data_IF_929630091200
#
_entry.id   IF_929630091200
#
_cell.length_a   1.000
_cell.length_b   1.000
_cell.length_c   1.000
_cell.angle_alpha   90.00
_cell.angle_beta   90.00
_cell.angle_gamma   90.00
#
_symmetry.space_group_name_H-M   'P 1'
#
loop_
_entity.id
_entity.type
_entity.pdbx_description
1 polymer ?
#
# COMPACT_ATOMS: atom_id res chain seq x y z
N UNK A 1 -16.60 1.27 -8.31
CA UNK A 1 -16.85 1.47 -6.86
C UNK A 1 -15.73 1.22 -6.20
N UNK A 2 -15.87 1.47 -4.78
CA UNK A 2 -14.56 1.98 -3.63
C UNK A 2 -15.13 1.87 -2.76
N UNK A 3 -14.36 0.83 -1.60
CA UNK A 3 -14.66 1.11 -0.33
C UNK A 3 -13.93 1.07 1.10
N UNK A 4 -13.58 2.23 1.28
CA UNK A 4 -12.57 2.54 2.55
C UNK A 4 -13.52 2.30 3.56
N UNK A 5 -12.20 1.26 3.97
CA UNK A 5 -12.89 0.41 5.24
C UNK A 5 -11.52 0.55 6.08
N UNK A 6 -11.18 0.71 7.56
CA UNK A 6 -10.58 0.76 8.46
C UNK A 6 -9.25 -0.19 8.45
N UNK A 7 -8.13 0.02 8.79
CA UNK A 7 -6.85 -0.90 8.62
C UNK A 7 -7.27 -2.71 9.33
N UNK A 8 -7.81 -2.49 10.35
CA UNK A 8 -8.01 -3.49 11.47
C UNK A 8 -9.74 -4.43 11.07
N UNK A 9 -10.21 -3.87 9.98
CA UNK A 9 -11.46 -4.18 9.52
C UNK A 9 -11.24 -5.52 9.89
N UNK A 10 -11.93 -6.90 10.24
CA UNK A 10 -11.58 -8.42 10.39
C UNK A 10 -12.11 -8.30 8.90
N UNK A 11 -11.04 -9.54 8.00
CA UNK A 11 -11.66 -10.11 6.83
C UNK A 11 -12.93 -10.47 6.52
N UNK A 12 -13.57 -11.11 7.01
CA UNK A 12 -14.94 -11.30 6.92
C UNK A 12 -15.72 -10.26 6.91
N UNK A 13 -15.63 -9.27 7.71
CA UNK A 13 -16.60 -7.80 7.20
C UNK A 13 -16.10 -6.65 6.24
N UNK A 14 -14.80 -7.16 5.63
CA UNK A 14 -14.34 -6.46 4.46
C UNK A 14 -15.15 -7.25 2.77
N UNK A 15 -15.53 -8.75 3.29
CA UNK A 15 -15.93 -9.61 2.50
C UNK A 15 -17.72 -9.27 2.91
N UNK A 16 -18.10 -9.23 3.55
CA UNK A 16 -19.55 -8.70 3.57
C UNK A 16 -19.53 -7.16 3.04
N UNK A 17 -18.95 -6.15 3.37
CA UNK A 17 -19.12 -4.81 2.33
C UNK A 17 -18.81 -4.91 1.09
N UNK A 18 -17.84 -5.93 0.24
CA UNK A 18 -17.58 -5.77 -1.03
C UNK A 18 -18.92 -6.64 -1.38
N UNK A 19 -19.80 -7.86 -0.58
CA UNK A 19 -21.18 -8.59 -1.59
C UNK A 19 -21.92 -7.43 -1.31
N UNK A 20 -22.15 -6.83 0.00
CA UNK A 20 -23.30 -5.51 0.01
C UNK A 20 -23.00 -4.52 -1.42
N UNK A 21 -21.76 -4.32 -1.55
CA UNK A 21 -21.79 -3.04 -2.42
C UNK A 21 -22.27 -3.37 -3.67
N UNK A 22 -21.54 -4.60 -3.84
CA UNK A 22 -21.82 -5.09 -5.59
C UNK A 22 -23.00 -5.41 -6.30
N UNK A 23 -24.11 -5.74 -5.02
CA UNK A 23 -25.63 -6.21 -4.83
C UNK A 23 -26.23 -5.12 -4.46
N UNK A 24 -25.91 -3.87 -4.17
CA UNK A 24 -26.75 -2.27 -3.88
C UNK A 24 -26.70 -1.78 -5.53
N UNK A 25 -26.29 -2.18 -6.38
CA UNK A 25 -26.62 -1.10 -7.54
C UNK A 25 -26.45 -1.84 -8.93
N UNK A 26 -27.21 -2.58 -9.26
CA UNK A 26 -27.55 -3.03 -10.44
C UNK A 26 -26.67 -2.97 -12.11
N UNK A 27 -26.73 -1.02 -11.70
CA UNK A 27 -26.20 -0.52 -13.29
C UNK A 27 -24.25 -0.27 -12.83
N UNK A 28 -23.74 -0.12 -11.38
CA UNK A 28 -22.95 0.03 -11.02
C UNK A 28 -22.34 -1.19 -10.32
N UNK A 29 -20.65 -1.24 -10.02
CA UNK A 29 -19.76 -2.38 -9.30
C UNK A 29 -19.52 -3.69 -10.68
N UNK A 30 -19.02 -3.15 -11.82
CA UNK A 30 -18.24 -4.00 -12.31
C UNK A 30 -16.66 -4.59 -11.88
N UNK A 31 -16.22 -3.62 -11.15
CA UNK A 31 -15.05 -3.57 -10.38
C UNK A 31 -15.52 -3.01 -8.80
N UNK A 32 -15.22 -3.74 -7.98
CA UNK A 32 -15.51 -3.35 -6.50
C UNK A 32 -14.21 -3.43 -5.65
N UNK A 33 -13.79 -2.35 -5.29
CA UNK A 33 -12.61 -2.58 -4.47
C UNK A 33 -12.52 -1.93 -3.21
N UNK A 34 -12.03 -2.76 -2.22
CA UNK A 34 -11.84 -2.51 -0.92
C UNK A 34 -10.37 -1.59 -0.59
N UNK A 35 -10.07 -0.86 0.09
CA UNK A 35 -9.15 -0.21 0.17
C UNK A 35 -8.95 0.75 1.57
N UNK A 36 -7.80 1.03 2.14
CA UNK A 36 -7.24 1.53 3.88
C UNK A 36 -7.70 3.09 3.33
N UNK A 37 -7.82 3.58 4.13
CA UNK A 37 -8.00 5.46 4.76
C UNK A 37 -7.23 5.94 3.75
N UNK A 38 -5.57 5.22 3.68
CA UNK A 38 -4.61 6.07 3.78
C UNK A 38 -4.47 6.12 1.73
N UNK A 39 -5.59 5.21 1.07
CA UNK A 39 -5.46 5.68 -0.42
C UNK A 39 -6.93 6.38 -1.08
N UNK A 40 -6.45 7.11 -1.82
CA UNK A 40 -7.82 8.34 -2.26
C UNK A 40 -8.44 7.56 -2.99
N UNK A 41 -9.45 7.59 -3.07
CA UNK A 41 -10.46 6.69 -4.33
C UNK A 41 -10.24 7.29 -5.14
N UNK A 42 -10.26 8.88 -5.55
CA UNK A 42 -10.29 9.41 -6.68
C UNK A 42 -8.78 9.64 -7.48
N UNK A 43 -8.32 8.95 -7.04
CA UNK A 43 -7.21 8.60 -7.63
C UNK A 43 -6.38 7.57 -8.29
N UNK A 44 -6.86 7.59 -9.15
CA UNK A 44 -6.44 5.88 -10.33
C UNK A 44 -5.12 5.42 -9.82
N UNK A 45 -3.74 6.31 -9.84
CA UNK A 45 -2.86 5.33 -9.81
C UNK A 45 -2.98 4.97 -7.97
N UNK A 46 -3.41 5.79 -6.86
CA UNK A 46 -3.53 5.35 -5.89
C UNK A 46 -3.92 3.94 -5.84
N UNK A 47 -5.46 3.75 -6.69
CA UNK A 47 -5.79 2.56 -7.09
C UNK A 47 -5.39 1.15 -7.37
N UNK A 48 -4.43 1.61 -8.51
CA UNK A 48 -3.38 0.40 -8.98
C UNK A 48 -2.89 0.11 -8.56
N UNK A 49 -2.12 1.25 -7.62
CA UNK A 49 -0.76 0.78 -6.66
C UNK A 49 -1.62 0.33 -5.47
N UNK A 50 -2.04 0.40 -5.03
CA UNK A 50 -2.60 -0.18 -3.63
C UNK A 50 -3.02 -2.11 -4.54
N UNK A 51 -3.88 -2.34 -5.20
CA UNK A 51 -4.48 -3.69 -5.89
C UNK A 51 -3.01 -4.48 -6.33
N UNK A 52 -1.99 -3.53 -6.85
CA UNK A 52 -0.43 -4.34 -7.62
C UNK A 52 0.68 -4.57 -5.73
N UNK A 53 -0.04 -4.22 -4.92
CA UNK A 53 0.80 -4.14 -3.96
C UNK A 53 0.21 -4.94 -2.72
N UNK A 54 -0.69 -5.01 -2.66
CA UNK A 54 -1.63 -5.60 -1.26
C UNK A 54 -3.30 -6.37 -1.89
N UNK A 55 -2.99 -6.69 -3.21
CA UNK A 55 -3.98 -8.07 -3.43
C UNK A 55 -3.68 -8.90 -3.80
N UNK A 56 -3.25 -10.26 -3.38
CA UNK A 56 -3.07 -11.37 -3.78
C UNK A 56 -3.95 -11.83 -5.01
N UNK A 57 -4.22 -11.68 -6.19
CA UNK A 57 -5.27 -12.44 -7.59
C UNK A 57 -5.90 -13.85 -7.03
N UNK A 58 -5.26 -14.69 -6.46
CA UNK A 58 -5.43 -16.13 -5.77
C UNK A 58 -6.63 -16.02 -4.90
N UNK A 59 -6.22 -14.99 -3.57
CA UNK A 59 -7.08 -15.06 -1.82
C UNK A 59 -7.96 -14.07 -2.07
N UNK A 60 -7.38 -12.65 -2.90
CA UNK A 60 -8.31 -11.36 -2.61
C UNK A 60 -9.13 -11.27 -3.51
N UNK A 61 -9.32 -11.59 -4.45
CA UNK A 61 -10.18 -11.67 -6.10
C UNK A 61 -11.48 -12.50 -5.95
N UNK A 62 -12.62 -12.45 -5.97
CA UNK A 62 -13.49 -12.76 -6.92
C UNK A 62 -14.49 -12.41 -7.58
N UNK A 63 -14.88 -13.28 -8.31
CA UNK A 63 -15.28 -13.70 -9.92
C UNK A 63 -17.01 -13.44 -9.42
N UNK A 64 -17.93 -12.65 -9.66
CA UNK A 64 -19.48 -13.02 -9.28
C UNK A 64 -19.68 -12.61 -10.97
N UNK A 65 -20.87 -14.24 -11.41
CA UNK A 65 -21.24 -14.40 -12.74
C UNK A 65 -22.75 -13.58 -12.68
N UNK A 66 -23.46 -13.30 -13.60
CA UNK A 66 -24.66 -13.08 -13.65
C UNK A 66 -25.05 -11.93 -13.56
N UNK A 67 -24.36 -10.72 -14.03
CA UNK A 67 -24.24 -9.90 -13.88
C UNK A 67 -24.65 -8.93 -15.05
N UNK A 68 -25.84 -7.94 -14.95
CA UNK A 68 -26.62 -7.04 -16.11
C UNK A 68 -25.31 -6.20 -16.47
N UNK A 69 -25.43 -6.19 -17.75
CA UNK A 69 -24.05 -5.15 -18.64
C UNK A 69 -24.50 -3.76 -18.00
N UNK A 70 -25.70 -3.14 -17.63
CA UNK A 70 -25.93 -1.83 -17.05
C UNK A 70 -26.17 -0.73 -18.19
N UNK A 71 -25.93 0.35 -18.94
CA UNK A 71 -25.63 0.84 -19.00
C UNK A 71 -24.46 1.79 -20.28
N UNK A 72 -23.24 1.13 -20.00
CA UNK A 72 -22.52 0.94 -20.78
C UNK A 72 -22.79 0.31 -22.64
N UNK A 73 -21.45 -0.03 -22.98
CA UNK A 73 -21.75 -0.55 -24.11
C UNK A 73 -22.04 -1.78 -24.30
N UNK A 74 -22.96 -2.32 -24.91
CA UNK A 74 -24.04 -3.88 -24.65
C UNK A 74 -22.77 -4.85 -25.53
N UNK A 75 -22.98 -6.15 -25.21
CA UNK A 75 -22.23 -7.43 -25.50
C UNK A 75 -23.68 -8.35 -26.00
N UNK A 76 -23.33 -8.86 -27.37
CA UNK A 76 -24.17 -9.61 -27.39
C UNK A 76 -23.31 -11.49 -26.75
N UNK A 77 -21.64 -11.06 -26.38
CA UNK A 77 -21.13 -12.03 -25.78
C UNK A 77 -21.85 -13.14 -24.72
N UNK A 78 -21.68 -13.99 -24.33
CA UNK A 78 -22.01 -14.51 -22.50
C UNK A 78 -23.77 -14.46 -22.67
N UNK A 79 -24.51 -14.11 -23.77
CA UNK A 79 -26.09 -14.28 -24.12
C UNK A 79 -26.37 -12.79 -23.45
N UNK A 80 -25.74 -12.03 -23.29
CA UNK A 80 -25.94 -10.72 -22.55
C UNK A 80 -25.67 -10.12 -21.20
N UNK A 81 -24.89 -11.76 -20.76
CA UNK A 81 -24.47 -11.21 -18.91
C UNK A 81 -23.26 -10.96 -18.89
N UNK A 82 -22.74 -10.21 -17.75
CA UNK A 82 -21.12 -9.68 -17.56
C UNK A 82 -20.63 -10.43 -16.15
N UNK A 83 -19.62 -9.97 -15.77
CA UNK A 83 -19.50 -10.49 -14.36
C UNK A 83 -19.16 -9.20 -13.39
N UNK A 84 -19.01 -9.30 -12.26
CA UNK A 84 -18.32 -7.86 -11.64
C UNK A 84 -17.33 -9.33 -10.93
N UNK A 85 -16.12 -8.56 -10.78
CA UNK A 85 -14.96 -8.60 -10.05
C UNK A 85 -15.10 -7.72 -8.75
N UNK A 86 -14.92 -8.50 -7.29
CA UNK A 86 -14.38 -7.84 -5.91
C UNK A 86 -12.79 -8.27 -5.97
N UNK A 87 -11.94 -6.92 -5.28
CA UNK A 87 -10.74 -6.81 -5.12
C UNK A 87 -10.57 -6.56 -3.81
N UNK A 88 -10.39 -7.39 -2.28
CA UNK A 88 -9.57 -6.91 -1.21
C UNK A 88 -8.47 -6.32 -1.30
N UNK A 89 -7.74 -5.36 -1.72
CA UNK A 89 -6.44 -4.33 -1.88
C UNK A 89 -6.37 -3.76 -0.74
N UNK A 90 -7.14 -4.05 0.75
CA UNK A 90 -6.51 -3.66 2.00
C UNK A 90 -5.05 -4.14 2.41
N UNK A 91 -4.92 -3.52 3.25
CA UNK A 91 -3.35 -4.26 4.01
C UNK A 91 -3.86 -5.22 5.14
N UNK A 92 -2.90 -6.45 4.67
CA UNK A 92 -2.70 -7.56 5.45
C UNK A 92 -2.16 -7.77 6.57
N UNK A 93 -0.75 -6.96 6.34
CA UNK A 93 0.22 -7.27 7.42
C UNK A 93 0.77 -5.58 7.11
N UNK A 94 1.47 -5.45 8.48
CA UNK A 94 2.39 -3.97 8.09
C UNK A 94 3.48 -3.74 7.02
N UNK A 95 3.67 -2.92 6.44
CA UNK A 95 4.84 -2.91 5.35
C UNK A 95 5.96 -2.18 5.26
N UNK A 96 6.77 -2.22 4.85
CA UNK A 96 7.64 -1.18 4.79
C UNK A 96 6.96 0.55 4.58
N UNK A 97 7.43 1.96 5.08
CA UNK A 97 6.89 3.20 4.40
C UNK A 97 7.06 3.31 2.94
N UNK A 98 6.21 3.73 2.13
CA UNK A 98 6.12 4.55 0.85
C UNK A 98 7.72 5.01 1.00
N UNK A 99 7.76 4.32 -0.40
CA UNK A 99 9.52 4.76 -1.12
C UNK A 99 9.27 6.31 -1.36
N UNK A 100 8.78 7.28 -0.34
CA UNK A 100 9.22 9.05 -0.86
C UNK A 100 9.93 9.60 0.45
N UNK A 101 10.51 10.71 0.32
CA UNK A 101 11.04 11.37 1.17
C UNK A 101 10.01 11.67 2.35
N UNK A 102 10.93 11.89 3.96
CA UNK A 102 10.29 12.14 4.85
C UNK A 102 9.42 13.69 4.76
N UNK A 103 8.11 14.19 5.18
CA UNK A 103 7.57 15.28 4.79
C UNK A 103 9.03 16.77 5.22
N UNK A 104 9.12 16.36 6.16
CA UNK A 104 10.53 17.64 6.21
C UNK A 104 11.16 18.05 5.01
N UNK A 105 11.56 16.75 4.30
CA UNK A 105 12.66 17.18 3.58
C UNK A 105 11.81 17.22 2.39
N UNK A 106 11.10 17.22 2.10
CA UNK A 106 9.88 17.51 0.62
C UNK A 106 9.54 18.82 0.98
N UNK A 107 8.87 19.62 2.01
CA UNK A 107 8.92 21.09 2.78
C UNK A 107 9.95 21.60 2.31
N UNK A 108 11.12 20.99 3.06
CA UNK A 108 12.55 22.10 2.62
C UNK A 108 13.46 22.08 1.17
N UNK A 109 12.76 20.80 0.33
CA UNK A 109 13.17 21.23 -0.69
C UNK A 109 12.22 22.24 -1.62
N UNK A 110 10.85 22.05 -1.68
CA UNK A 110 10.13 23.07 -1.66
C UNK A 110 10.28 24.18 -1.95
N UNK A 111 10.53 24.98 -0.28
CA UNK A 111 11.16 26.32 -0.19
C UNK A 111 12.21 26.88 -1.04
N UNK A 112 13.36 25.87 -0.94
CA UNK A 112 14.88 26.05 -1.85
C UNK A 112 14.08 26.38 -3.68
N UNK A 113 13.12 25.80 -3.68
CA UNK A 113 12.61 25.74 -5.25
C UNK A 113 12.28 27.21 -5.67
N UNK A 114 11.38 27.63 -4.78
CA UNK A 114 10.75 28.31 -4.51
C UNK A 114 11.59 29.84 -4.71
N UNK A 115 12.72 29.83 -3.73
CA UNK A 115 13.69 30.27 -3.32
C UNK A 115 13.94 30.74 -4.85
N UNK A 116 14.52 29.73 -5.13
CA UNK A 116 15.45 29.65 -7.05
C UNK A 116 14.96 30.36 -7.99
N UNK A 117 13.40 30.70 -7.77
CA UNK A 117 12.57 31.20 -8.60
C UNK A 117 11.98 30.23 -9.91
N UNK A 118 12.05 28.96 -9.31
CA UNK A 118 11.85 27.57 -10.05
C UNK A 118 10.29 27.55 -10.42
N UNK A 119 10.08 26.87 -11.67
CA UNK A 119 8.50 26.62 -12.64
C UNK A 119 7.69 26.30 -11.16
N UNK A 120 6.48 26.80 -10.98
CA UNK A 120 5.30 26.61 -9.97
C UNK A 120 5.55 24.80 -9.94
N UNK A 121 5.75 24.34 -8.66
CA UNK A 121 5.53 22.89 -8.66
C UNK A 121 4.00 22.75 -8.70
N UNK A 122 3.39 21.39 -8.93
CA UNK A 122 2.05 20.52 -9.20
C UNK A 122 2.61 19.31 -8.84
N UNK A 123 2.13 19.45 -7.06
CA UNK A 123 2.16 18.20 -6.14
C UNK A 123 1.29 17.06 -6.60
N UNK A 124 1.42 15.72 -6.51
CA UNK A 124 0.63 14.90 -6.71
C UNK A 124 0.75 13.93 -5.44
N UNK A 125 -0.61 13.54 -4.85
CA UNK A 125 -0.52 12.56 -4.03
C UNK A 125 -0.66 11.10 -3.91
N UNK A 126 0.34 10.70 -3.29
CA UNK A 126 1.04 10.99 -1.98
C UNK A 126 2.56 12.00 -1.82
N UNK A 127 2.29 13.57 -1.11
CA UNK A 127 3.48 14.17 -1.71
C UNK A 127 5.04 13.88 -1.13
N UNK A 128 4.85 13.23 0.23
CA UNK A 128 5.35 12.82 1.09
C UNK A 128 5.33 11.26 1.61
N UNK A 129 6.17 10.78 2.29
CA UNK A 129 6.33 8.76 2.57
C UNK A 129 5.37 9.08 4.14
N UNK A 130 4.75 7.80 4.27
CA UNK A 130 3.99 7.78 5.57
C UNK A 130 4.53 6.61 5.64
N UNK A 131 4.50 6.15 6.97
CA UNK A 131 4.53 4.85 7.64
C UNK A 131 3.54 3.74 7.40
N UNK A 132 4.03 2.36 6.76
CA UNK A 132 2.55 1.22 6.88
C UNK A 132 3.11 0.29 7.72
N UNK A 133 3.91 0.88 9.16
CA UNK A 133 3.63 0.07 10.42
C UNK A 133 5.29 -0.16 10.12
N UNK A 134 5.76 -1.05 8.97
CA UNK A 134 7.44 -1.91 9.27
C UNK A 134 8.13 -0.76 8.89
N UNK A 135 8.47 -0.20 10.19
CA UNK A 135 9.51 0.62 10.79
C UNK A 135 10.24 0.81 11.60
N UNK A 136 10.74 -0.12 12.25
CA UNK A 136 11.38 -0.18 13.76
C UNK A 136 12.50 0.66 13.75
N UNK A 137 12.92 1.10 15.05
CA UNK A 137 13.52 2.11 15.69
C UNK A 137 14.77 2.17 15.24
N UNK A 138 15.53 1.06 14.79
CA UNK A 138 16.94 0.66 14.17
C UNK A 138 16.87 1.28 12.71
N UNK A 139 15.94 0.80 12.10
CA UNK A 139 15.48 1.42 10.43
C UNK A 139 15.65 3.00 10.94
N UNK A 140 15.45 3.60 11.52
CA UNK A 140 14.65 5.41 11.93
C UNK A 140 16.17 5.73 12.37
N UNK A 141 17.14 4.85 13.28
CA UNK A 141 18.04 5.50 13.46
C UNK A 141 19.66 5.47 12.33
N UNK A 142 19.16 4.42 11.66
CA UNK A 142 19.94 4.48 10.84
C UNK A 142 19.84 5.06 9.47
N UNK A 143 18.65 5.98 8.93
CA UNK A 143 17.88 7.03 8.41
C UNK A 143 18.64 8.37 8.84
N UNK A 144 18.64 8.64 10.20
CA UNK A 144 18.71 9.83 10.75
C UNK A 144 20.49 9.78 9.99
N UNK A 145 21.53 8.59 10.96
CA UNK A 145 22.78 8.26 10.63
C UNK A 145 22.82 8.71 8.63
N UNK A 146 22.27 8.00 8.05
CA UNK A 146 22.44 8.56 6.29
C UNK A 146 22.26 9.64 5.63
N UNK A 147 21.12 10.65 6.82
CA UNK A 147 21.39 11.90 6.56
C UNK A 147 22.43 13.00 7.61
N UNK A 148 22.97 12.21 8.19
CA UNK A 148 24.40 13.34 8.36
C UNK A 148 25.74 12.64 7.90
N UNK A 149 25.35 11.97 6.91
CA UNK A 149 26.76 10.99 6.41
C UNK A 149 27.41 10.22 6.92
N UNK A 150 26.37 9.92 7.95
CA UNK A 150 27.55 8.46 8.94
C UNK A 150 26.95 7.12 8.49
N UNK A 151 26.83 6.87 7.29
CA UNK A 151 26.60 6.01 7.01
C UNK A 151 27.16 4.54 7.21
N UNK A 152 28.16 4.84 6.67
CA UNK A 152 29.22 3.81 7.28
C UNK A 152 29.25 2.95 8.75
N UNK A 153 28.95 3.92 10.03
CA UNK A 153 28.32 2.78 11.15
C UNK A 153 27.52 2.25 11.27
N UNK A 154 26.48 2.48 10.18
CA UNK A 154 25.31 1.28 9.93
C UNK A 154 25.94 0.29 9.22
N UNK A 155 27.20 0.78 8.12
CA UNK A 155 27.69 -0.57 7.41
C UNK A 155 28.62 -1.43 8.40
N UNK A 156 29.30 -0.92 9.38
CA UNK A 156 30.30 -1.70 10.01
C UNK A 156 28.93 -1.90 11.49
N UNK A 157 27.55 -1.96 11.70
CA UNK A 157 27.12 -2.95 12.41
C UNK A 157 26.38 -4.04 11.49
N UNK A 158 25.97 -3.47 10.27
CA UNK A 158 25.64 -4.39 9.41
C UNK A 158 26.45 -5.80 9.03
N UNK A 159 28.30 -5.17 9.00
CA UNK A 159 28.96 -6.57 9.09
C UNK A 159 29.07 -7.31 9.84
N UNK A 160 28.73 -7.10 11.31
CA UNK A 160 28.38 -7.94 12.32
C UNK A 160 27.73 -9.10 12.24
N UNK A 161 25.98 -8.45 11.43
CA UNK A 161 25.30 -9.58 11.61
C UNK A 161 24.96 -10.76 10.15
N UNK A 162 26.13 -10.16 9.44
CA UNK A 162 27.00 -11.37 8.55
C UNK A 162 27.05 -12.94 9.07
N UNK A 163 25.72 -14.19 8.23
CA UNK A 163 26.06 -14.90 9.31
C UNK A 163 26.31 -16.38 7.75
N UNK A 164 26.10 -17.51 8.04
CA UNK A 164 26.79 -18.14 6.63
C UNK A 164 25.33 -19.54 7.49
N UNK A 165 25.18 -19.76 8.27
CA UNK A 165 23.88 -20.79 9.03
C UNK A 165 22.20 -20.47 7.76
N UNK A 166 22.48 -19.61 7.42
CA UNK A 166 21.46 -19.04 6.67
C UNK A 166 20.71 -18.78 5.46
N UNK A 167 19.49 -19.66 4.94
CA UNK A 167 19.61 -18.97 3.23
C UNK A 167 19.24 -17.74 2.99
N UNK A 168 19.71 -17.57 1.90
CA UNK A 168 19.77 -16.52 1.34
C UNK A 168 17.91 -16.08 0.93
N UNK A 169 17.59 -14.30 1.03
CA UNK A 169 16.29 -14.01 1.64
C UNK A 169 15.61 -15.04 2.68
N UNK A 170 16.23 -15.24 3.53
CA UNK A 170 15.61 -15.66 4.90
C UNK A 170 15.26 -14.69 5.68
N UNK A 171 13.71 -14.22 5.97
CA UNK A 171 12.91 -13.24 6.44
C UNK A 171 13.97 -13.21 7.86
N UNK A 172 14.11 -11.82 8.10
CA UNK A 172 14.93 -11.40 9.45
C UNK A 172 14.35 -11.06 10.57
N UNK A 173 13.06 -10.93 10.01
CA UNK A 173 12.16 -10.45 11.54
C UNK A 173 11.86 -12.50 12.13
N UNK A 174 12.32 -13.27 11.36
CA UNK A 174 11.60 -14.99 11.98
C UNK A 174 13.35 -15.74 12.25
N UNK A 175 14.36 -14.87 12.71
CA UNK A 175 15.64 -14.97 13.03
C UNK A 175 16.17 -15.02 14.25
N UNK A 176 16.25 -15.67 15.12
CA UNK A 176 16.52 -15.61 16.74
C UNK A 176 17.65 -14.23 16.98
N UNK A 177 17.98 -13.43 18.01
CA UNK A 177 18.38 -12.68 18.38
C UNK A 177 18.33 -11.46 17.64
N UNK A 178 16.93 -10.33 17.30
CA UNK A 178 17.09 -9.85 16.67
C UNK A 178 17.38 -8.30 18.34
N UNK A 179 17.61 -7.45 18.04
CA UNK A 179 17.04 -6.41 18.92
C UNK A 179 15.64 -6.27 19.38
N UNK A 180 15.44 -6.25 19.97
CA UNK A 180 13.67 -6.08 20.45
C UNK A 180 13.57 -4.55 19.81
N UNK A 181 12.40 -4.70 19.14
CA UNK A 181 11.61 -3.16 18.69
C UNK A 181 10.98 -2.66 19.91
N UNK A 182 11.14 -1.28 20.39
CA UNK A 182 10.41 -0.40 21.26
C UNK A 182 8.98 -1.15 21.08
N UNK A 183 8.48 -1.32 20.05
CA UNK A 183 7.20 -1.79 19.56
C UNK A 183 6.76 -3.55 20.31
N UNK A 184 7.73 -4.03 20.56
CA UNK A 184 7.45 -5.11 21.24
C UNK A 184 6.94 -4.96 22.65
N UNK A 185 6.88 -4.12 23.03
CA UNK A 185 6.35 -4.11 24.38
C UNK A 185 5.19 -3.00 24.40
#
# INVERSE_FOLDING_TARGET
>A
VVLIVDRNTPRTEIWRALYGAVAWNRAAGKYVIAVNDDIDPDNADALLWAMSYRANPDLDLQILRHRDQGHGPRSKRNRGEDASVLIDATMKEDFPPISLPKREYMERAKAIWEELGLPRLKPESPWYGYSLGEWPDDLERAAAMAVKGEYFETGKLLAKRRRKDVGMNTEVRELPGRPPAESDE
#
